data_IF_746632297167
#
_entry.id   IF_746632297167
#
_cell.length_a   1.000
_cell.length_b   1.000
_cell.length_c   1.000
_cell.angle_alpha   90.00
_cell.angle_beta   90.00
_cell.angle_gamma   90.00
#
_symmetry.space_group_name_H-M   'P 1'
#
loop_
_entity.id
_entity.type
_entity.pdbx_description
1 polymer ?
#
# COMPACT_ATOMS: atom_id res chain seq x y z
N UNK A 1 -3.46 10.24 -4.27
CA UNK A 1 -2.84 10.11 -5.62
C UNK A 1 -1.76 9.31 -3.97
N UNK A 2 -1.03 8.22 -4.51
CA UNK A 2 -0.27 7.10 -3.34
C UNK A 2 1.10 7.74 -4.24
N UNK A 3 2.11 7.85 -2.73
CA UNK A 3 3.44 8.60 -3.65
C UNK A 3 4.24 6.92 -3.45
N UNK A 4 5.27 7.15 -3.70
CA UNK A 4 6.27 6.06 -4.11
C UNK A 4 6.80 6.26 -2.66
N UNK A 5 6.84 5.12 -2.26
CA UNK A 5 7.71 4.96 -0.85
C UNK A 5 9.36 5.30 -1.01
N UNK A 6 9.57 4.81 -2.22
CA UNK A 6 11.06 5.13 -2.36
C UNK A 6 11.51 6.31 -3.21
N UNK A 7 10.78 7.20 -3.86
CA UNK A 7 11.53 8.34 -5.11
C UNK A 7 10.08 9.36 -4.60
N UNK A 8 9.07 9.30 -4.17
CA UNK A 8 8.02 10.13 -3.76
C UNK A 8 7.24 10.36 -4.83
N UNK A 9 7.71 10.15 -6.07
CA UNK A 9 6.75 10.07 -7.54
C UNK A 9 5.39 9.47 -7.12
N UNK A 10 4.43 9.73 -8.41
CA UNK A 10 3.12 8.95 -8.40
C UNK A 10 3.13 7.29 -8.50
N UNK A 11 2.55 6.69 -7.39
CA UNK A 11 2.48 5.26 -7.68
C UNK A 11 1.32 5.12 -8.40
N UNK A 12 0.75 4.34 -9.04
CA UNK A 12 0.12 4.13 -10.08
C UNK A 12 0.09 2.34 -9.64
N UNK A 13 -0.65 1.39 -8.54
CA UNK A 13 -0.80 0.11 -8.07
C UNK A 13 -2.00 -0.17 -8.91
N UNK A 14 -1.71 -1.49 -9.38
CA UNK A 14 -2.62 -2.48 -9.64
C UNK A 14 -3.80 -2.92 -8.94
N UNK A 15 -4.87 -3.05 -8.82
CA UNK A 15 -5.85 -3.75 -7.63
C UNK A 15 -6.71 -4.71 -8.02
N UNK A 16 -5.90 -5.82 -7.91
CA UNK A 16 -6.95 -6.41 -8.08
C UNK A 16 -7.74 -7.70 -6.75
N UNK A 17 -8.72 -7.45 -6.36
CA UNK A 17 -9.18 -7.61 -5.26
C UNK A 17 -10.62 -8.40 -5.36
N UNK A 18 -11.10 -9.47 -4.58
CA UNK A 18 -12.38 -10.21 -4.18
C UNK A 18 -13.01 -9.31 -3.52
N UNK A 19 -14.23 -9.04 -3.87
CA UNK A 19 -15.46 -8.32 -2.80
C UNK A 19 -16.41 -9.08 -2.19
N UNK A 20 -16.36 -8.95 -0.98
CA UNK A 20 -17.27 -9.70 0.02
C UNK A 20 -18.27 -9.05 0.73
N UNK A 21 -19.28 -8.76 0.94
CA UNK A 21 -20.27 -8.06 1.27
C UNK A 21 -21.41 -9.17 2.60
N UNK A 22 -21.69 -8.76 3.37
CA UNK A 22 -23.16 -9.57 4.19
C UNK A 22 -23.99 -8.82 4.15
N UNK A 23 -24.69 -8.75 3.72
CA UNK A 23 -26.42 -8.09 3.10
C UNK A 23 -27.48 -8.77 4.22
N UNK A 24 -28.15 -7.85 4.76
CA UNK A 24 -28.91 -8.14 5.49
C UNK A 24 -30.52 -7.16 4.94
N UNK A 25 -31.84 -8.21 3.84
CA UNK A 25 -32.74 -7.32 3.74
C UNK A 25 -33.28 -6.43 5.64
N UNK A 26 -33.98 -5.25 4.83
CA UNK A 26 -34.39 -4.13 5.90
C UNK A 26 -35.38 -5.22 6.86
N UNK A 27 -36.33 -5.79 6.56
CA UNK A 27 -37.64 -6.69 7.20
C UNK A 27 -37.12 -7.61 7.91
N UNK A 28 -35.65 -8.09 8.12
CA UNK A 28 -34.83 -9.17 8.93
C UNK A 28 -33.43 -8.30 10.01
N UNK A 29 -33.66 -6.69 9.92
CA UNK A 29 -32.86 -5.97 10.62
C UNK A 29 -33.00 -6.09 11.91
N UNK A 30 -33.97 -6.63 12.35
CA UNK A 30 -34.02 -7.13 13.93
C UNK A 30 -33.24 -8.44 14.51
N UNK A 31 -33.11 -8.72 13.34
CA UNK A 31 -32.19 -10.24 13.47
C UNK A 31 -30.87 -9.76 13.03
N UNK A 32 -29.97 -8.40 13.00
CA UNK A 32 -28.70 -8.32 13.10
C UNK A 32 -27.93 -8.47 13.69
N UNK A 33 -26.84 -9.45 13.61
CA UNK A 33 -25.33 -9.68 14.33
C UNK A 33 -25.12 -8.04 14.14
N UNK A 34 -25.23 -7.46 15.24
CA UNK A 34 -24.09 -6.04 15.02
C UNK A 34 -22.65 -6.30 15.76
N UNK A 35 -22.23 -7.20 15.96
CA UNK A 35 -20.93 -7.73 15.99
C UNK A 35 -20.16 -7.91 14.37
N UNK A 36 -21.02 -7.98 13.15
CA UNK A 36 -20.87 -8.58 12.04
C UNK A 36 -20.78 -7.23 11.53
N UNK A 37 -19.66 -6.58 10.68
CA UNK A 37 -20.23 -5.51 9.02
C UNK A 37 -21.47 -6.00 7.97
N UNK A 38 -22.46 -6.06 8.62
CA UNK A 38 -23.59 -6.02 8.06
C UNK A 38 -24.35 -4.39 7.28
N UNK A 39 -24.48 -4.89 6.14
CA UNK A 39 -25.29 -3.77 5.04
C UNK A 39 -26.49 -4.13 5.01
N UNK A 40 -27.10 -2.97 5.69
CA UNK A 40 -29.03 -3.49 5.36
C UNK A 40 -29.34 -2.80 4.33
N UNK A 41 -30.02 -3.92 3.38
CA UNK A 41 -30.57 -3.62 1.76
C UNK A 41 -31.69 -3.47 2.10
N UNK A 42 -31.51 -2.03 1.17
CA UNK A 42 -32.78 -1.13 0.79
C UNK A 42 -33.92 -2.44 -0.15
N UNK A 43 -34.82 -3.10 -0.65
CA UNK A 43 -35.29 -3.74 -1.65
C UNK A 43 -35.35 -3.16 -2.57
N UNK A 44 -35.16 -1.43 -2.85
CA UNK A 44 -35.59 -1.03 -4.37
C UNK A 44 -33.62 -1.58 -5.10
N UNK A 45 -32.38 -0.91 -4.15
CA UNK A 45 -30.69 -0.70 -4.31
C UNK A 45 -29.85 -1.20 -2.92
N UNK A 46 -29.04 -1.15 -3.19
CA UNK A 46 -27.88 -1.66 -2.23
C UNK A 46 -27.16 -0.65 -2.14
N UNK A 47 -26.42 -0.13 -1.40
CA UNK A 47 -25.38 0.23 -1.51
C UNK A 47 -23.85 -0.35 -1.08
N UNK A 48 -23.26 -0.60 -1.87
CA UNK A 48 -21.85 -1.67 -1.75
C UNK A 48 -20.66 -0.70 -1.89
N UNK A 49 -20.79 0.36 -1.35
CA UNK A 49 -19.83 1.30 -1.58
C UNK A 49 -18.94 1.59 -0.32
N UNK A 50 -19.30 0.96 0.99
CA UNK A 50 -18.83 0.49 2.34
C UNK A 50 -17.36 -1.01 2.29
N UNK A 51 -18.59 -2.40 1.36
CA UNK A 51 -17.82 -3.09 1.36
C UNK A 51 -16.34 -2.82 0.11
N UNK A 52 -16.71 -1.99 -0.65
CA UNK A 52 -15.94 -1.52 -1.63
C UNK A 52 -14.47 -0.79 -1.16
N UNK A 53 -15.08 0.58 -0.33
CA UNK A 53 -13.88 1.00 0.27
C UNK A 53 -12.92 0.04 1.31
N UNK A 54 -13.52 -0.40 1.94
CA UNK A 54 -13.27 -1.57 2.79
C UNK A 54 -11.99 -2.53 2.00
N UNK A 55 -12.04 -2.99 0.69
CA UNK A 55 -11.64 -3.59 0.13
C UNK A 55 -10.78 -3.32 -0.59
N UNK A 56 -10.75 -1.92 -1.21
CA UNK A 56 -9.63 -0.88 -1.62
C UNK A 56 -8.87 -0.80 -0.60
N UNK A 57 -9.16 -0.62 0.17
CA UNK A 57 -8.25 -0.41 0.97
C UNK A 57 -7.43 -0.71 2.28
N UNK A 58 -8.00 -1.97 2.02
CA UNK A 58 -6.95 -3.84 2.11
C UNK A 58 -6.12 -4.05 1.17
N UNK A 59 -6.53 -3.65 -0.35
CA UNK A 59 -5.79 -4.02 -1.01
C UNK A 59 -4.54 -2.94 -1.66
N UNK A 60 -4.77 -1.91 -0.76
CA UNK A 60 -3.36 -0.74 -1.28
C UNK A 60 -2.28 -1.50 -0.45
N UNK A 61 -1.11 -1.27 -0.74
CA UNK A 61 0.17 -2.10 -0.70
C UNK A 61 0.70 -0.90 0.88
N UNK A 62 1.03 -1.72 1.75
CA UNK A 62 2.22 -1.07 2.64
C UNK A 62 3.14 0.00 1.79
N UNK A 63 3.90 -0.28 1.02
CA UNK A 63 4.86 0.20 0.44
C UNK A 63 4.71 0.44 -1.08
N UNK A 64 3.95 1.25 -1.40
CA UNK A 64 3.47 1.80 -2.81
C UNK A 64 5.14 2.07 -3.89
N UNK A 65 5.06 1.20 -4.75
CA UNK A 65 6.54 1.75 -5.91
C UNK A 65 5.40 2.14 -7.07
N UNK A 66 6.11 3.12 -7.79
CA UNK A 66 6.09 3.83 -8.94
C UNK A 66 6.65 2.88 -10.18
N UNK A 67 7.16 2.27 -9.95
CA UNK A 67 7.74 0.33 -10.41
C UNK A 67 8.71 -0.06 -10.04
N UNK A 68 8.52 -1.46 -10.37
CA UNK A 68 9.28 -2.38 -9.46
C UNK A 68 10.60 -2.15 -8.85
N UNK A 69 11.46 -1.57 -10.04
CA UNK A 69 12.77 -1.48 -10.15
C UNK A 69 12.97 0.01 -9.84
N UNK A 70 12.36 0.77 -9.06
CA UNK A 70 11.78 2.16 -8.69
C UNK A 70 13.83 2.73 -7.77
N UNK A 71 14.55 2.92 -8.02
CA UNK A 71 15.38 3.77 -7.72
C UNK A 71 15.53 4.15 -6.40
N UNK A 72 14.66 4.93 -6.18
CA UNK A 72 14.30 5.66 -4.82
C UNK A 72 14.95 7.18 -4.73
N UNK A 73 15.00 7.87 -3.66
CA UNK A 73 16.13 8.72 -3.65
C UNK A 73 17.60 8.55 -3.11
N UNK A 74 18.36 9.34 -3.30
CA UNK A 74 19.42 9.30 -2.46
C UNK A 74 19.42 9.68 -1.14
N UNK A 75 19.86 9.10 0.03
CA UNK A 75 19.56 9.34 0.89
C UNK A 75 20.34 10.39 1.71
N UNK A 76 21.22 10.57 0.86
CA UNK A 76 22.31 11.91 1.48
C UNK A 76 22.41 12.82 0.63
N UNK A 77 21.32 13.47 -0.20
CA UNK A 77 21.55 14.45 -1.55
C UNK A 77 20.01 14.61 -1.55
N UNK A 78 19.53 13.58 -1.29
CA UNK A 78 17.50 13.15 -1.69
C UNK A 78 17.42 13.80 -3.34
N UNK A 79 18.42 13.23 -4.37
CA UNK A 79 18.12 13.20 -5.97
C UNK A 79 17.50 12.10 -6.08
N UNK A 80 16.41 12.46 -6.63
CA UNK A 80 15.75 10.82 -7.04
C UNK A 80 16.41 10.29 -8.37
N UNK A 81 17.05 8.86 -7.88
CA UNK A 81 18.24 8.06 -8.62
C UNK A 81 17.09 7.39 -9.88
N UNK A 82 15.82 7.86 -10.29
CA UNK A 82 15.28 7.37 -11.27
C UNK A 82 15.74 8.12 -12.70
N UNK A 83 16.06 9.29 -12.44
CA UNK A 83 16.15 10.44 -13.67
C UNK A 83 17.34 10.62 -13.39
N UNK A 84 18.39 11.08 -12.77
CA UNK A 84 20.25 10.85 -12.31
C UNK A 84 20.76 9.84 -11.56
N UNK A 85 22.36 10.24 -11.63
CA UNK A 85 22.64 9.66 -10.70
C UNK A 85 23.51 10.45 -9.59
N UNK A 86 23.36 10.15 -8.49
CA UNK A 86 23.99 11.36 -7.31
C UNK A 86 25.86 10.76 -7.75
N UNK A 87 26.04 12.03 -7.24
CA UNK A 87 27.76 12.29 -6.74
C UNK A 87 28.29 12.35 -5.57
N UNK A 88 27.03 11.58 -4.94
CA UNK A 88 27.76 11.56 -3.53
C UNK A 88 28.62 10.45 -3.03
N UNK A 89 29.47 10.38 -2.68
CA UNK A 89 30.75 9.89 -2.14
C UNK A 89 30.13 8.50 -1.61
N UNK A 90 30.15 7.32 -2.23
CA UNK A 90 29.61 6.27 -1.04
C UNK A 90 30.64 5.99 -0.25
N UNK A 91 31.17 6.72 0.98
CA UNK A 91 31.67 6.46 1.97
C UNK A 91 31.52 6.76 3.23
N UNK A 92 31.43 5.40 4.55
CA UNK A 92 32.32 4.72 5.07
C UNK A 92 31.47 3.80 5.93
N UNK A 93 32.11 2.31 5.89
CA UNK A 93 31.72 1.15 6.64
C UNK A 93 31.35 1.77 7.79
N UNK A 94 30.76 1.59 8.62
CA UNK A 94 30.42 2.01 9.89
C UNK A 94 31.32 0.83 10.94
N UNK A 95 32.48 1.09 11.31
CA UNK A 95 33.49 0.83 12.16
C UNK A 95 32.68 -0.59 12.65
N UNK A 96 31.83 -0.65 13.07
CA UNK A 96 31.09 -1.56 13.88
C UNK A 96 30.70 -2.55 12.73
N UNK A 97 30.39 -2.42 11.57
CA UNK A 97 29.97 -3.16 10.69
C UNK A 97 30.96 -3.47 9.81
N UNK A 98 32.40 -3.59 10.05
CA UNK A 98 33.17 -3.60 8.96
C UNK A 98 33.57 -5.38 9.12
N UNK A 99 33.74 -5.89 9.92
CA UNK A 99 34.03 -7.55 10.04
C UNK A 99 32.70 -8.21 8.61
N UNK A 100 31.56 -7.39 8.76
CA UNK A 100 30.34 -8.28 8.25
C UNK A 100 30.71 -8.50 6.71
N UNK A 101 32.18 -7.15 6.27
CA UNK A 101 31.96 -7.50 4.04
C UNK A 101 32.81 -8.69 4.36
N UNK A 102 33.11 -10.20 5.30
CA UNK A 102 34.08 -11.13 5.04
C UNK A 102 33.16 -12.57 5.14
N UNK A 103 31.86 -11.76 5.23
CA UNK A 103 30.90 -12.84 5.52
C UNK A 103 29.84 -13.27 3.91
N UNK A 104 29.54 -12.22 3.34
CA UNK A 104 29.31 -12.69 1.62
C UNK A 104 30.34 -12.35 0.81
N UNK A 105 30.71 -13.99 0.42
CA UNK A 105 31.41 -14.43 -0.51
C UNK A 105 30.55 -14.98 -1.46
#
# INVERSE_FOLDING_TARGET
>A
QLPCSRCLGEAIVPVDTELACNLLEARYSEHADWEEDIIIQDPEQVDISPCVEEALFMSIPINPLCKLECRGICPQCGVNRNLEECQCESEEIDPRWEKLKNIIK
#
